data_IF_607375053663
#
_entry.id   IF_607375053663
#
_cell.length_a   1.000
_cell.length_b   1.000
_cell.length_c   1.000
_cell.angle_alpha   90.00
_cell.angle_beta   90.00
_cell.angle_gamma   90.00
#
_symmetry.space_group_name_H-M   'P 1'
#
loop_
_entity.id
_entity.type
_entity.pdbx_description
1 polymer ?
#
# COMPACT_ATOMS: atom_id res chain seq x y z
N UNK A 1 1.44 9.96 7.89
CA UNK A 1 2.97 10.30 7.57
C UNK A 1 2.99 9.18 6.52
N UNK A 2 3.61 9.06 5.43
CA UNK A 2 4.22 8.95 4.24
C UNK A 2 5.66 8.29 4.14
N UNK A 3 5.96 6.95 3.27
CA UNK A 3 7.48 6.49 2.76
C UNK A 3 7.31 6.16 1.65
N UNK A 4 8.01 5.74 1.24
CA UNK A 4 9.03 4.95 -0.32
C UNK A 4 9.53 4.38 0.19
N UNK A 5 10.16 2.98 -0.73
CA UNK A 5 10.46 1.88 -0.77
C UNK A 5 11.62 1.85 -1.56
N UNK A 6 12.47 1.06 -1.65
CA UNK A 6 13.75 1.33 -2.52
C UNK A 6 13.40 -0.03 -3.56
N UNK A 7 13.34 0.03 -4.89
CA UNK A 7 13.59 -0.54 -6.04
C UNK A 7 11.93 -0.64 -6.63
N UNK A 8 10.85 -0.28 -5.69
CA UNK A 8 9.34 -0.62 -5.76
C UNK A 8 8.57 0.79 -6.07
N UNK A 9 9.78 1.89 -6.90
CA UNK A 9 9.15 3.20 -7.85
C UNK A 9 7.89 2.73 -8.47
N UNK A 10 6.81 3.58 -8.56
CA UNK A 10 6.40 4.73 -8.40
C UNK A 10 5.80 4.71 -7.26
N UNK A 11 5.87 3.44 -6.24
CA UNK A 11 4.46 3.58 -5.16
C UNK A 11 5.03 4.45 -4.00
N UNK A 12 3.82 5.04 -3.77
CA UNK A 12 4.34 5.85 -2.17
C UNK A 12 3.38 4.85 -1.07
N UNK A 13 3.86 4.81 0.27
CA UNK A 13 3.00 3.75 1.07
C UNK A 13 2.77 4.82 2.37
N UNK A 14 1.77 4.51 3.05
CA UNK A 14 1.10 4.85 4.48
C UNK A 14 0.87 3.42 5.23
N UNK A 15 0.82 4.05 6.54
CA UNK A 15 0.05 3.15 7.57
C UNK A 15 -1.07 3.83 7.83
N UNK A 16 -2.78 3.03 7.50
CA UNK A 16 -3.65 3.53 8.50
C UNK A 16 -4.34 3.09 9.41
N UNK A 17 -4.89 3.38 10.40
CA UNK A 17 -6.05 2.41 11.14
C UNK A 17 -7.46 2.76 10.54
N UNK A 18 -8.00 1.72 10.35
CA UNK A 18 -9.57 1.43 10.24
C UNK A 18 -10.10 0.86 11.21
N UNK A 19 -10.85 1.62 11.84
CA UNK A 19 -11.63 0.49 13.10
C UNK A 19 -10.10 -0.04 14.29
N UNK A 20 -10.20 -1.19 14.49
CA UNK A 20 -8.96 -1.86 15.06
C UNK A 20 -7.93 -2.17 14.11
N UNK A 21 -8.34 -2.76 12.80
CA UNK A 21 -7.65 -2.96 11.95
C UNK A 21 -6.08 -2.10 11.47
N UNK A 22 -4.52 -2.47 11.35
CA UNK A 22 -3.84 -2.03 10.70
C UNK A 22 -3.66 -2.13 9.16
N UNK A 23 -4.02 -1.16 8.27
CA UNK A 23 -3.76 -1.43 6.90
C UNK A 23 -2.77 -0.52 6.48
N UNK A 24 -2.04 -1.23 5.59
CA UNK A 24 -0.74 -0.94 4.74
C UNK A 24 -1.63 -0.58 3.52
N UNK A 25 -1.30 0.90 2.64
CA UNK A 25 -1.68 1.40 1.77
C UNK A 25 -0.52 1.60 1.01
N UNK A 26 -0.38 1.30 -0.56
CA UNK A 26 0.32 1.81 -1.40
C UNK A 26 -0.49 2.49 -2.81
N UNK A 27 0.19 3.72 -3.11
CA UNK A 27 -0.52 4.30 -4.23
C UNK A 27 0.74 4.71 -5.21
N UNK A 28 0.08 4.13 -6.47
CA UNK A 28 0.39 5.00 -7.63
C UNK A 28 -0.38 5.25 -8.80
N UNK A 29 0.09 6.37 -9.70
CA UNK A 29 -0.72 6.78 -10.88
C UNK A 29 -2.31 6.17 -10.62
N UNK A 30 -2.87 7.08 -9.78
CA UNK A 30 -4.41 6.80 -9.83
C UNK A 30 -4.81 5.02 -9.38
N UNK A 31 -3.89 4.40 -9.10
CA UNK A 31 -4.05 2.80 -8.28
C UNK A 31 -3.85 2.84 -6.93
N UNK A 32 -3.98 2.08 -6.01
CA UNK A 32 -4.52 1.99 -4.75
C UNK A 32 -4.31 0.64 -4.21
N UNK A 33 -3.29 -0.11 -3.49
CA UNK A 33 -3.36 -1.19 -3.16
C UNK A 33 -3.45 -1.29 -1.40
N UNK A 34 -3.87 -2.24 -0.95
CA UNK A 34 -4.18 -2.30 0.05
C UNK A 34 -3.93 -3.97 0.75
N UNK A 35 -3.47 -3.77 2.36
CA UNK A 35 -3.67 -4.90 3.04
C UNK A 35 -3.52 -4.84 4.09
N UNK A 36 -4.03 -5.70 5.24
CA UNK A 36 -4.38 -5.66 6.60
C UNK A 36 -3.10 -5.76 7.36
N UNK A 37 -2.15 -5.45 8.25
CA UNK A 37 -1.07 -6.03 8.66
C UNK A 37 -0.96 -5.99 10.33
N UNK A 38 0.02 -6.92 10.89
CA UNK A 38 0.32 -7.19 12.12
C UNK A 38 0.46 -6.07 12.43
N UNK A 39 0.10 -5.36 14.37
CA UNK A 39 0.71 -4.56 14.95
C UNK A 39 2.32 -4.48 15.55
N UNK A 40 3.10 -5.84 14.92
CA UNK A 40 4.22 -5.92 15.29
C UNK A 40 5.08 -6.43 13.73
N UNK A 41 4.33 -6.14 12.73
CA UNK A 41 4.89 -6.77 11.75
C UNK A 41 6.01 -5.45 11.37
N UNK A 42 6.86 -6.05 10.09
CA UNK A 42 7.80 -5.02 9.54
C UNK A 42 6.92 -4.38 8.48
N UNK A 43 6.74 -3.07 8.40
CA UNK A 43 6.57 -1.80 7.48
C UNK A 43 7.30 -2.62 6.20
N UNK A 44 8.64 -2.17 6.20
CA UNK A 44 9.43 -2.61 4.57
C UNK A 44 8.92 -3.87 4.37
N UNK A 45 8.94 -5.34 5.07
CA UNK A 45 8.47 -6.67 4.63
C UNK A 45 7.38 -6.09 3.90
N UNK A 46 6.27 -5.70 4.76
CA UNK A 46 4.58 -5.59 4.72
C UNK A 46 4.85 -4.86 3.04
N UNK A 47 5.47 -3.67 3.02
CA UNK A 47 5.56 -3.08 2.03
C UNK A 47 6.12 -3.77 0.59
N UNK A 48 6.71 -4.14 0.47
CA UNK A 48 7.00 -5.25 -0.38
C UNK A 48 6.22 -6.68 -0.76
N UNK A 49 5.58 -6.83 0.62
CA UNK A 49 4.72 -8.12 0.06
C UNK A 49 3.52 -7.63 -0.66
N UNK A 50 3.13 -6.01 0.00
CA UNK A 50 1.94 -5.78 -0.63
C UNK A 50 2.05 -5.29 -2.00
N UNK A 51 2.95 -4.94 -2.58
CA UNK A 51 3.56 -5.07 -4.39
C UNK A 51 3.30 -6.34 -4.93
N UNK A 52 3.91 -7.25 -4.16
CA UNK A 52 3.99 -8.87 -4.63
C UNK A 52 2.20 -9.18 -4.72
N UNK A 53 1.62 -8.89 -3.80
CA UNK A 53 0.34 -9.78 -2.90
C UNK A 53 -0.58 -8.77 -2.47
N UNK A 54 -0.94 -7.85 -3.45
CA UNK A 54 -1.91 -7.43 -2.48
C UNK A 54 -3.21 -7.91 -2.07
N UNK A 55 -4.19 -7.00 -0.88
CA UNK A 55 -5.21 -8.46 -0.64
C UNK A 55 -6.45 -7.29 -1.17
N UNK A 56 -6.40 -6.33 -1.62
CA UNK A 56 -7.04 -5.33 -2.50
C UNK A 56 -6.36 -4.20 -3.15
N UNK A 57 -6.92 -4.20 -4.61
CA UNK A 57 -6.63 -2.95 -5.60
C UNK A 57 -7.76 -2.54 -5.79
N UNK A 58 -7.70 -0.90 -5.91
CA UNK A 58 -8.53 0.23 -5.91
C UNK A 58 -7.63 0.43 -7.64
N UNK A 59 -8.55 0.05 -8.62
CA UNK A 59 -7.35 0.70 -9.88
C UNK A 59 -8.74 2.02 -10.74
N UNK A 60 -8.31 3.02 -10.22
CA UNK A 60 -9.24 4.55 -10.95
C UNK A 60 -8.29 4.42 -12.64
N UNK A 61 -9.70 4.11 -13.31
CA UNK A 61 -9.49 4.54 -14.63
C UNK A 61 -9.43 5.61 -15.02
N UNK A 62 -9.37 6.37 -14.64
CA UNK A 62 -9.97 8.21 -14.84
C UNK A 62 -8.15 8.77 -15.83
N UNK A 63 -7.07 7.87 -15.75
CA UNK A 63 -5.57 8.07 -16.44
C UNK A 63 -6.08 7.90 -17.71
N UNK A 64 -6.87 7.57 -18.84
CA UNK A 64 -7.23 7.23 -20.36
C UNK A 64 -7.81 8.30 -20.53
N UNK A 65 -7.56 9.80 -20.68
CA UNK A 65 -8.38 10.77 -21.03
C UNK A 65 -7.23 12.18 -21.23
#
# INVERSE_FOLDING_TARGET
>A
MTFTLPGVLPWTFRIVLIGQQIVLEATAEGQRLSKVIDPGSSRIRSGYDLINSPQCALINMRSLV
#
